data_IF_640406753144
#
_entry.id   IF_640406753144
#
_cell.length_a   1.000
_cell.length_b   1.000
_cell.length_c   1.000
_cell.angle_alpha   90.00
_cell.angle_beta   90.00
_cell.angle_gamma   90.00
#
_symmetry.space_group_name_H-M   'P 1'
#
loop_
_entity.id
_entity.type
_entity.pdbx_description
1 polymer ?
#
# COMPACT_ATOMS: atom_id res chain seq x y z
N UNK A 1 4.55 0.89 2.05
CA UNK A 1 3.81 1.65 1.07
C UNK A 1 4.20 2.06 -0.09
N UNK A 2 3.94 1.90 -1.08
CA UNK A 2 4.18 2.20 -2.29
C UNK A 2 3.56 3.28 -2.66
N UNK A 3 3.57 4.35 -3.29
CA UNK A 3 3.16 5.71 -3.75
C UNK A 3 4.20 6.75 -4.03
N UNK A 4 3.94 7.21 -4.83
CA UNK A 4 5.41 8.36 -5.93
C UNK A 4 4.27 9.37 -5.39
N UNK A 5 2.86 9.99 -5.18
CA UNK A 5 2.29 11.13 -5.08
C UNK A 5 3.15 11.70 -4.14
N UNK A 6 3.89 13.00 -3.86
CA UNK A 6 4.12 13.71 -2.68
C UNK A 6 3.16 14.51 -1.76
N UNK A 7 2.01 14.66 -2.19
CA UNK A 7 1.26 15.30 -1.11
C UNK A 7 0.14 14.04 -0.40
N UNK A 8 0.23 13.18 -1.19
CA UNK A 8 -0.34 11.72 -0.37
C UNK A 8 0.27 11.53 0.69
N UNK A 9 1.74 11.11 -0.10
CA UNK A 9 2.68 10.96 1.38
C UNK A 9 2.66 11.84 2.16
N UNK A 10 2.66 12.72 1.46
CA UNK A 10 2.93 13.99 3.14
C UNK A 10 1.79 13.79 4.08
N UNK A 11 0.71 14.26 3.71
CA UNK A 11 -0.90 14.14 4.14
C UNK A 11 -0.72 12.90 5.32
N UNK A 12 -0.45 11.51 4.57
CA UNK A 12 -0.61 10.21 5.29
C UNK A 12 0.09 10.38 6.30
N UNK A 13 1.40 10.49 6.29
CA UNK A 13 2.46 10.94 7.19
C UNK A 13 1.70 11.50 8.58
N UNK A 14 1.59 13.10 8.37
CA UNK A 14 1.14 13.96 8.81
C UNK A 14 -0.20 13.32 10.30
N UNK A 15 -0.99 12.41 9.00
CA UNK A 15 -2.39 12.04 9.76
C UNK A 15 -1.78 10.25 10.93
N UNK A 16 -0.45 10.16 10.51
CA UNK A 16 -0.15 8.85 11.02
C UNK A 16 0.51 9.60 12.31
N UNK A 17 1.57 10.09 11.92
CA UNK A 17 2.43 11.29 13.15
C UNK A 17 1.38 11.83 14.34
N UNK A 18 0.19 12.26 13.87
CA UNK A 18 -0.59 12.52 14.91
C UNK A 18 -1.49 11.39 15.55
N UNK A 19 -1.90 10.44 14.99
CA UNK A 19 -2.56 9.03 15.97
C UNK A 19 -2.26 8.20 16.22
N UNK A 20 -0.73 7.82 15.72
CA UNK A 20 0.33 6.80 15.79
C UNK A 20 1.77 7.44 15.80
N UNK A 21 2.29 8.43 16.38
CA UNK A 21 3.83 8.44 16.66
C UNK A 21 4.58 7.97 17.14
N UNK A 22 4.23 6.83 17.09
CA UNK A 22 5.42 5.19 17.39
C UNK A 22 5.65 5.00 16.11
N UNK A 23 4.77 4.56 15.35
CA UNK A 23 4.36 3.84 14.34
C UNK A 23 5.63 4.02 12.91
N UNK A 24 6.21 3.51 12.15
CA UNK A 24 7.07 3.59 11.38
C UNK A 24 6.48 3.56 9.86
N UNK A 25 7.00 4.64 9.10
CA UNK A 25 6.00 4.40 7.19
C UNK A 25 7.44 4.62 6.30
N UNK A 26 7.85 3.34 6.10
CA UNK A 26 8.24 3.13 4.66
C UNK A 26 7.78 3.30 3.49
N UNK A 27 8.35 3.88 2.56
CA UNK A 27 7.69 4.62 1.60
C UNK A 27 8.55 4.60 0.18
N UNK A 28 8.23 3.59 -0.79
CA UNK A 28 8.78 2.91 -1.81
C UNK A 28 7.87 4.00 -3.37
N UNK A 29 8.65 4.60 -3.91
CA UNK A 29 7.92 5.68 -5.28
C UNK A 29 8.15 4.26 -6.31
N UNK A 30 8.28 3.06 -6.23
CA UNK A 30 9.02 2.45 -7.64
C UNK A 30 8.84 1.05 -7.11
N UNK A 31 7.81 0.14 -7.80
CA UNK A 31 8.17 -1.84 -7.43
C UNK A 31 8.92 -2.11 -7.35
N UNK A 32 9.87 -2.12 -7.82
CA UNK A 32 10.99 -2.75 -8.07
C UNK A 32 11.49 -2.09 -6.59
N UNK A 33 12.08 -1.03 -6.22
CA UNK A 33 12.55 -0.78 -4.85
C UNK A 33 11.57 -1.42 -3.63
N UNK A 34 10.54 -1.48 -3.98
CA UNK A 34 9.12 -1.88 -2.49
C UNK A 34 9.68 -2.98 -2.88
N UNK A 35 9.76 -3.94 -3.64
CA UNK A 35 9.64 -5.74 -3.80
C UNK A 35 11.26 -6.49 -2.80
N UNK A 36 12.22 -5.00 -3.52
CA UNK A 36 13.81 -5.33 -2.80
C UNK A 36 13.69 -5.11 -1.79
N UNK A 37 13.11 -4.08 -0.75
CA UNK A 37 13.29 -3.97 0.89
C UNK A 37 12.09 -4.51 1.08
N UNK A 38 10.87 -5.24 0.62
CA UNK A 38 9.61 -6.47 0.97
C UNK A 38 11.06 -7.56 0.92
N UNK A 39 11.66 -7.65 0.30
CA UNK A 39 12.24 -9.12 0.18
C UNK A 39 13.73 -9.11 1.68
N UNK A 40 13.98 -8.15 2.28
CA UNK A 40 14.94 -7.91 2.89
C UNK A 40 14.36 -7.82 4.73
N UNK A 41 12.79 -7.72 4.62
CA UNK A 41 12.51 -7.21 5.89
C UNK A 41 12.87 -8.49 7.00
N UNK A 42 13.34 -7.99 8.30
CA UNK A 42 13.58 -9.16 9.24
C UNK A 42 12.20 -9.43 10.16
N UNK A 43 11.30 -8.31 9.80
CA UNK A 43 10.05 -8.73 10.62
C UNK A 43 9.09 -8.00 9.67
N UNK A 44 7.79 -9.12 9.43
CA UNK A 44 6.40 -8.62 8.83
C UNK A 44 6.28 -7.46 9.13
N UNK A 45 5.72 -6.56 8.24
CA UNK A 45 5.08 -4.97 8.54
C UNK A 45 3.64 -5.50 8.68
N UNK A 46 2.97 -4.56 9.92
CA UNK A 46 1.78 -4.59 10.47
C UNK A 46 0.57 -4.18 9.18
N UNK A 47 0.92 -3.45 8.06
CA UNK A 47 0.01 -3.00 7.23
C UNK A 47 0.71 -2.89 6.02
N UNK A 48 0.31 -3.45 4.90
CA UNK A 48 1.03 -2.73 3.84
C UNK A 48 0.17 -1.86 2.63
N UNK A 49 0.18 -0.77 2.11
CA UNK A 49 -0.31 -0.33 1.68
C UNK A 49 0.22 -0.18 -0.02
N UNK A 50 -0.86 -0.24 -1.39
CA UNK A 50 -0.09 -0.12 -2.43
C UNK A 50 -1.38 0.55 -3.12
N UNK A 51 -0.66 1.84 -3.73
CA UNK A 51 -0.98 2.42 -5.10
C UNK A 51 -0.34 1.33 -6.37
N UNK A 52 -1.38 1.62 -7.58
CA UNK A 52 -1.52 1.05 -8.82
C UNK A 52 -0.46 2.06 -9.69
N UNK A 53 -0.64 3.46 -9.96
CA UNK A 53 -0.05 4.42 -10.69
C UNK A 53 0.71 4.57 -10.69
N UNK A 54 2.21 4.27 -11.09
CA UNK A 54 3.57 4.84 -10.48
C UNK A 54 3.98 5.67 -11.84
N UNK A 55 4.61 6.86 -11.53
CA UNK A 55 5.08 7.93 -12.39
C UNK A 55 6.33 8.38 -12.33
N UNK A 56 7.39 8.32 -13.66
CA UNK A 56 8.84 8.81 -13.03
C UNK A 56 8.58 10.26 -13.07
N UNK A 57 9.40 10.87 -12.32
CA UNK A 57 10.00 12.19 -12.04
C UNK A 57 10.57 13.06 -13.62
N UNK A 58 10.96 11.97 -13.97
CA UNK A 58 12.05 12.62 -15.63
C UNK A 58 11.87 11.31 -16.76
N UNK A 59 11.69 11.43 -18.25
CA UNK A 59 11.67 10.77 -19.02
C UNK A 59 13.14 10.32 -18.99
N UNK A 60 14.43 10.44 -18.17
CA UNK A 60 15.23 9.60 -18.44
C UNK A 60 15.15 8.61 -17.38
N UNK A 61 14.42 8.75 -16.33
CA UNK A 61 13.75 8.03 -15.39
C UNK A 61 13.56 6.14 -15.36
N UNK A 62 14.31 4.87 -15.26
CA UNK A 62 13.84 3.73 -15.40
C UNK A 62 12.33 3.76 -15.09
N UNK A 63 11.48 2.68 -15.59
CA UNK A 63 10.28 2.55 -15.87
C UNK A 63 9.83 2.30 -14.35
N UNK A 64 9.20 2.41 -13.20
CA UNK A 64 9.13 2.82 -12.35
C UNK A 64 8.59 0.79 -11.57
N UNK A 65 7.62 0.47 -12.82
CA UNK A 65 6.58 -0.45 -12.60
C UNK A 65 5.03 -0.27 -12.10
N UNK A 66 4.50 -1.45 -11.97
CA UNK A 66 3.16 -0.69 -11.24
C UNK A 66 2.84 -1.19 -9.97
N UNK A 67 1.93 -0.97 -9.59
CA UNK A 67 1.00 -2.01 -8.31
C UNK A 67 1.21 -3.23 -8.81
N UNK A 68 0.20 -4.12 -9.85
CA UNK A 68 0.14 -5.07 -10.30
C UNK A 68 1.26 -6.19 -10.45
N UNK A 69 3.04 -5.11 -10.59
CA UNK A 69 4.11 -5.74 -10.44
C UNK A 69 4.47 -6.35 -8.81
N UNK A 70 3.68 -5.48 -8.15
CA UNK A 70 4.25 -5.74 -6.27
C UNK A 70 3.02 -6.66 -6.21
N UNK A 71 1.57 -6.75 -6.53
CA UNK A 71 0.95 -7.59 -6.26
C UNK A 71 1.09 -9.09 -6.65
N UNK A 72 1.78 -9.05 -7.93
CA UNK A 72 2.16 -10.29 -8.84
C UNK A 72 3.34 -10.99 -7.74
N UNK A 73 4.49 -10.01 -7.18
CA UNK A 73 5.41 -10.64 -6.10
C UNK A 73 5.12 -11.28 -4.84
N UNK A 74 3.99 -10.46 -4.16
CA UNK A 74 3.41 -10.65 -3.12
C UNK A 74 2.41 -11.93 -2.88
N UNK A 75 1.88 -12.65 -4.03
CA UNK A 75 1.27 -13.48 -4.25
C UNK A 75 2.06 -14.58 -3.98
N UNK A 76 3.30 -14.50 -4.38
CA UNK A 76 4.61 -15.80 -4.31
C UNK A 76 4.92 -15.75 -2.80
N UNK A 77 4.24 -15.11 -1.74
CA UNK A 77 4.98 -15.41 -0.23
C UNK A 77 3.82 -15.55 0.00
N UNK A 78 4.11 -15.76 1.89
CA UNK A 78 3.04 -16.10 2.56
C UNK A 78 2.43 -14.94 3.22
N UNK A 79 1.07 -14.89 3.28
CA UNK A 79 0.22 -13.44 3.59
C UNK A 79 0.45 -13.16 5.39
N UNK A 80 1.37 -12.40 5.46
CA UNK A 80 1.91 -12.32 6.97
C UNK A 80 1.40 -10.89 7.51
N UNK A 81 0.89 -9.97 6.52
CA UNK A 81 0.11 -8.77 6.79
C UNK A 81 -1.14 -8.50 6.11
N UNK A 82 -2.50 -7.68 6.48
CA UNK A 82 -3.18 -7.30 5.32
C UNK A 82 -2.69 -6.19 4.72
N UNK A 83 -2.78 -5.86 3.37
CA UNK A 83 -2.44 -5.20 1.88
C UNK A 83 -3.96 -3.99 1.85
N UNK A 84 -3.59 -2.78 1.75
CA UNK A 84 -4.55 -1.82 1.40
C UNK A 84 -4.53 -1.31 -0.04
N UNK A 85 -5.46 -1.45 -0.71
CA UNK A 85 -4.48 -0.73 -2.70
C UNK A 85 -5.81 0.55 -2.26
N UNK A 86 -4.66 1.57 -2.90
CA UNK A 86 -5.35 2.81 -2.86
C UNK A 86 -5.36 3.64 -4.18
N UNK A 87 -5.98 3.13 -5.24
CA UNK A 87 -5.79 3.57 -6.80
C UNK A 87 -7.26 4.20 -7.43
N UNK A 88 -6.85 5.14 -7.85
CA UNK A 88 -8.37 5.65 -8.54
C UNK A 88 -8.59 5.01 -10.44
N UNK A 89 -7.47 3.66 -10.61
CA UNK A 89 -7.15 3.12 -11.52
C UNK A 89 -8.21 1.56 -10.92
N UNK A 90 -9.80 2.01 -10.72
CA UNK A 90 -10.62 0.81 -10.83
C UNK A 90 -10.48 -0.53 -11.48
N UNK A 91 -9.78 -0.51 -12.42
CA UNK A 91 -9.79 -1.86 -13.17
C UNK A 91 -8.63 -2.60 -12.27
N UNK A 92 -7.10 -1.91 -12.17
CA UNK A 92 -6.13 -2.21 -11.81
C UNK A 92 -6.33 -2.60 -10.70
N UNK A 93 -7.05 -2.12 -9.51
CA UNK A 93 -6.98 -2.23 -8.25
C UNK A 93 -8.14 -3.51 -8.03
N UNK A 94 -8.68 -3.16 -8.38
CA UNK A 94 -9.69 -4.85 -8.81
C UNK A 94 -8.94 -6.14 -9.23
N UNK A 95 -7.60 -6.20 -10.23
CA UNK A 95 -7.10 -7.05 -10.61
C UNK A 95 -6.10 -7.44 -9.51
N UNK A 96 -5.35 -6.38 -8.75
CA UNK A 96 -4.74 -6.48 -7.75
C UNK A 96 -5.68 -7.47 -6.58
N UNK A 97 -6.60 -6.71 -5.84
CA UNK A 97 -7.31 -7.27 -4.94
C UNK A 97 -7.44 -8.41 -5.26
N UNK A 98 -8.40 -8.90 -5.96
CA UNK A 98 -8.75 -10.03 -6.70
C UNK A 98 -7.48 -11.26 -6.68
N UNK A 99 -6.32 -10.74 -7.19
CA UNK A 99 -5.66 -11.57 -7.44
C UNK A 99 -4.68 -11.87 -6.56
N UNK A 100 -4.43 -11.07 -5.20
CA UNK A 100 -4.02 -11.33 -4.14
C UNK A 100 -5.14 -12.46 -2.73
N UNK A 101 -6.59 -11.84 -2.77
CA UNK A 101 -7.49 -12.38 -2.28
C UNK A 101 -7.33 -14.11 -2.70
N UNK A 102 -7.20 -14.49 -4.11
CA UNK A 102 -7.25 -15.93 -4.16
C UNK A 102 -6.16 -16.58 -4.01
N UNK A 103 -5.03 -15.72 -3.85
CA UNK A 103 -3.74 -16.20 -3.16
C UNK A 103 -3.40 -16.32 -1.47
N UNK A 104 -5.13 -15.80 -0.65
CA UNK A 104 -5.35 -15.94 0.78
C UNK A 104 -4.81 -14.60 1.27
N UNK A 105 -4.72 -13.38 0.90
CA UNK A 105 -4.39 -11.90 1.28
C UNK A 105 -5.99 -11.87 1.93
N UNK A 106 -5.65 -11.42 3.11
CA UNK A 106 -6.79 -10.19 3.76
C UNK A 106 -6.48 -8.79 2.56
N UNK A 107 -7.29 -8.45 1.67
CA UNK A 107 -6.83 -7.30 0.75
C UNK A 107 -8.20 -6.70 0.88
N UNK A 108 -7.97 -5.32 1.27
CA UNK A 108 -8.93 -4.32 1.08
C UNK A 108 -8.93 -3.21 -0.26
N UNK A 109 -9.93 -2.49 -0.49
CA UNK A 109 -9.19 -1.15 -1.39
C UNK A 109 -10.03 -0.05 -1.28
N UNK A 110 -9.33 0.65 -1.57
CA UNK A 110 -10.18 2.35 -1.35
C UNK A 110 -10.05 3.44 -2.45
N UNK A 111 -10.92 3.50 -2.93
CA UNK A 111 -10.76 5.02 -3.87
C UNK A 111 -10.41 6.07 -3.66
N UNK A 112 -9.83 6.76 -4.06
CA UNK A 112 -9.04 8.39 -3.98
C UNK A 112 -10.73 9.55 -4.64
N UNK A 113 -11.29 9.37 -3.91
CA UNK A 113 -12.53 10.35 -3.87
C UNK A 113 -12.60 11.17 -2.78
N UNK A 114 -12.88 12.63 -3.38
CA UNK A 114 -12.81 13.73 -2.45
C UNK A 114 -11.35 14.29 -2.33
N UNK A 115 -11.07 15.36 -1.93
CA UNK A 115 -10.10 16.11 -1.22
C UNK A 115 -9.36 15.94 0.08
N UNK A 116 -10.55 14.60 1.20
CA UNK A 116 -9.80 14.83 2.18
C UNK A 116 -10.10 13.21 2.50
N UNK A 117 -10.10 12.16 1.59
CA UNK A 117 -10.26 10.84 1.76
C UNK A 117 -8.96 10.22 2.40
N UNK A 118 -7.96 10.81 2.30
CA UNK A 118 -6.99 10.27 3.27
C UNK A 118 -7.27 9.75 4.57
N UNK A 119 -7.80 11.62 4.95
CA UNK A 119 -8.00 11.14 6.72
C UNK A 119 -9.33 10.43 6.89
N UNK A 120 -9.93 10.92 6.37
CA UNK A 120 -11.80 10.45 6.33
C UNK A 120 -11.92 8.90 5.77
N UNK A 121 -11.16 8.62 4.66
CA UNK A 121 -11.12 7.12 4.45
C UNK A 121 -10.17 6.18 4.67
N UNK A 122 -8.96 6.88 3.99
CA UNK A 122 -7.59 5.74 4.11
C UNK A 122 -7.38 5.89 5.07
N UNK A 123 -6.84 6.72 6.20
CA UNK A 123 -6.72 6.43 7.81
C UNK A 123 -7.30 5.11 8.29
N UNK A 124 -8.78 5.92 8.19
CA UNK A 124 -9.72 4.80 8.91
C UNK A 124 -9.87 3.63 9.20
N UNK A 125 -9.72 3.28 7.28
CA UNK A 125 -9.77 1.62 6.91
C UNK A 125 -8.62 1.32 7.34
N UNK A 126 -7.36 1.63 7.39
CA UNK A 126 -5.96 0.92 7.42
C UNK A 126 -6.00 0.81 8.91
N UNK A 127 -6.76 1.81 9.94
CA UNK A 127 -6.08 1.32 11.43
C UNK A 127 -7.28 0.09 11.63
N UNK A 128 -8.50 -0.01 10.96
CA UNK A 128 -9.40 -0.92 10.80
C UNK A 128 -8.71 -1.94 10.75
N UNK A 129 -8.29 -2.44 9.61
CA UNK A 129 -7.29 -3.38 9.05
C UNK A 129 -6.68 -4.00 9.44
N UNK A 130 -5.78 -3.48 10.58
CA UNK A 130 -4.79 -3.30 11.74
C UNK A 130 -5.26 -3.74 13.06
N UNK A 131 -6.45 -3.53 13.39
CA UNK A 131 -7.39 -4.18 15.03
C UNK A 131 -7.80 -5.26 14.16
N UNK A 132 -8.80 -5.46 13.28
CA UNK A 132 -8.96 -6.96 12.74
C UNK A 132 -8.06 -7.70 12.44
N UNK A 133 -7.18 -7.68 12.04
CA UNK A 133 -5.61 -8.83 11.84
C UNK A 133 -5.31 -8.83 13.31
N UNK A 134 -4.83 -7.94 13.88
CA UNK A 134 -4.30 -8.25 15.62
C UNK A 134 -5.47 -9.22 16.47
N UNK A 135 -6.27 -9.19 16.18
CA UNK A 135 -7.57 -9.73 17.01
C UNK A 135 -7.62 -11.00 16.43
N UNK A 136 -6.71 -11.64 15.24
CA UNK A 136 -6.64 -12.97 14.67
C UNK A 136 -5.91 -13.36 14.78
N UNK A 137 -4.56 -13.00 15.49
CA UNK A 137 -3.35 -13.25 16.19
C UNK A 137 -3.28 -13.92 17.48
#
# INVERSE_FOLDING_TARGET
MLEDDLDRILRFRAVLALHHPAATLDVHRTAPDFIAAYSCLDRAPDLICLDHDLFTDSPDDPDPGDGRDVSAYLVTREPTAPALIHSTNAVAADSMLYSMRDHGWNVDRIAPLGEDWIESHWFPTARKMLADHDAQR
#
